data_IF_800185983777
#
_entry.id   IF_800185983777
#
_cell.length_a   1.000
_cell.length_b   1.000
_cell.length_c   1.000
_cell.angle_alpha   90.00
_cell.angle_beta   90.00
_cell.angle_gamma   90.00
#
_symmetry.space_group_name_H-M   'P 1'
#
loop_
_entity.id
_entity.type
_entity.pdbx_description
1 polymer ?
#
# COMPACT_ATOMS: atom_id res chain seq x y z
N UNK A 1 3.47 31.61 15.32
CA UNK A 1 2.61 30.54 15.85
C UNK A 1 1.32 30.39 15.39
N UNK A 2 1.29 29.06 14.86
CA UNK A 2 -0.05 28.34 14.53
C UNK A 2 -1.25 28.74 15.82
N UNK A 3 -2.11 29.50 15.18
CA UNK A 3 -3.75 30.10 15.80
C UNK A 3 -4.28 28.66 15.97
N UNK A 4 -4.85 28.81 17.62
CA UNK A 4 -5.75 27.51 17.61
C UNK A 4 -6.36 27.34 16.52
N UNK A 5 -7.17 28.25 15.80
CA UNK A 5 -7.78 28.18 14.54
C UNK A 5 -7.42 27.37 13.37
N UNK A 6 -6.01 27.62 13.17
CA UNK A 6 -5.16 27.26 12.05
C UNK A 6 -5.10 25.70 12.86
N UNK A 7 -4.82 25.22 13.69
CA UNK A 7 -4.94 23.69 14.05
C UNK A 7 -6.18 22.95 13.97
N UNK A 8 -7.39 24.02 14.51
CA UNK A 8 -8.46 23.43 14.31
C UNK A 8 -8.73 23.10 12.62
N UNK A 9 -8.67 23.91 11.55
CA UNK A 9 -8.96 23.41 10.31
C UNK A 9 -7.90 22.72 9.31
N UNK A 10 -6.54 23.02 10.54
CA UNK A 10 -5.25 21.51 9.85
C UNK A 10 -6.32 19.97 10.29
N UNK A 11 -6.66 20.25 11.55
CA UNK A 11 -6.97 18.56 11.90
C UNK A 11 -8.51 18.21 11.45
N UNK A 12 -9.37 19.24 10.78
CA UNK A 12 -10.77 18.74 10.01
C UNK A 12 -9.96 18.66 8.84
N UNK A 13 -9.17 19.38 8.23
CA UNK A 13 -9.11 19.35 6.42
C UNK A 13 -8.14 18.00 6.50
N UNK A 14 -6.83 17.33 7.73
CA UNK A 14 -7.16 15.72 8.00
C UNK A 14 -7.72 14.97 7.87
N UNK A 15 -8.56 15.36 8.48
CA UNK A 15 -9.81 14.23 9.51
C UNK A 15 -10.64 14.04 7.80
N UNK A 16 -10.77 15.33 6.92
CA UNK A 16 -11.77 14.67 6.03
C UNK A 16 -10.87 14.14 4.85
N UNK A 17 -10.01 14.57 4.71
CA UNK A 17 -9.00 13.76 3.73
C UNK A 17 -8.65 12.23 4.11
N UNK A 18 -8.72 11.87 5.17
CA UNK A 18 -8.91 10.14 5.34
C UNK A 18 -9.61 9.52 5.85
N UNK A 19 -11.41 10.74 6.06
CA UNK A 19 -12.30 10.02 5.40
C UNK A 19 -12.53 9.38 4.47
N UNK A 20 -12.00 9.99 3.33
CA UNK A 20 -12.28 9.51 2.04
C UNK A 20 -11.65 8.83 1.30
N UNK A 21 -10.12 9.02 1.58
CA UNK A 21 -8.72 8.09 0.98
C UNK A 21 -8.74 6.77 1.82
N UNK A 22 -8.80 6.54 3.11
CA UNK A 22 -8.35 5.50 3.59
C UNK A 22 -9.99 4.23 2.66
N UNK A 23 -11.24 4.77 2.95
CA UNK A 23 -11.87 3.49 2.45
C UNK A 23 -11.41 3.57 1.17
N UNK A 24 -10.96 4.51 0.26
CA UNK A 24 -10.93 3.86 -1.13
C UNK A 24 -9.29 3.35 -1.29
N UNK A 25 -8.35 3.21 -0.40
CA UNK A 25 -7.16 2.95 -0.93
C UNK A 25 -7.08 1.31 -0.07
N UNK A 26 -8.20 1.27 1.14
CA UNK A 26 -8.46 0.00 1.51
C UNK A 26 -8.79 -1.28 1.17
N UNK A 27 -9.94 -0.73 0.17
CA UNK A 27 -10.78 -1.44 -1.19
C UNK A 27 -9.64 -1.71 -2.27
N UNK A 28 -8.63 -0.77 -2.46
CA UNK A 28 -7.78 -1.03 -3.76
C UNK A 28 -6.83 -2.33 -3.27
N UNK A 29 -6.02 -1.74 -2.47
CA UNK A 29 -5.24 -3.36 -1.50
C UNK A 29 -6.20 -4.54 -1.18
N UNK A 30 -7.02 -4.46 -1.03
CA UNK A 30 -7.85 -5.90 -0.81
C UNK A 30 -8.22 -6.25 -2.34
N UNK A 31 -8.70 -5.51 -3.23
CA UNK A 31 -8.65 -5.93 -4.87
C UNK A 31 -7.51 -6.17 -5.30
N UNK A 32 -6.04 -5.85 -5.70
CA UNK A 32 -5.10 -6.43 -5.64
C UNK A 32 -4.34 -7.58 -4.85
N UNK A 33 -4.56 -7.66 -3.84
CA UNK A 33 -4.28 -8.42 -2.72
C UNK A 33 -5.25 -9.44 -3.19
N UNK A 34 -6.43 -9.78 -4.06
CA UNK A 34 -7.00 -10.66 -3.59
C UNK A 34 -6.49 -11.72 -4.60
N UNK A 35 -6.67 -13.23 -4.57
CA UNK A 35 -6.33 -14.61 -5.37
C UNK A 35 -7.29 -15.04 -5.96
N UNK A 36 -7.35 -15.25 -7.58
CA UNK A 36 -8.20 -15.56 -8.32
C UNK A 36 -7.55 -16.66 -9.09
N UNK A 37 -7.44 -18.22 -8.56
CA UNK A 37 -6.95 -18.86 -9.21
C UNK A 37 -7.68 -19.11 -10.35
N UNK A 38 -7.23 -19.66 -12.03
CA UNK A 38 -7.83 -20.19 -13.27
C UNK A 38 -8.17 -21.03 -13.13
N UNK A 39 -8.00 -22.04 -12.59
CA UNK A 39 -8.18 -23.33 -12.49
C UNK A 39 -9.48 -24.11 -11.38
N UNK A 40 -10.52 -24.78 -12.21
CA UNK A 40 -11.28 -25.61 -11.47
C UNK A 40 -9.97 -26.71 -10.79
N UNK A 41 -10.39 -26.38 -9.49
CA UNK A 41 -9.29 -27.90 -8.75
C UNK A 41 -10.48 -28.71 -8.49
N UNK A 42 -9.38 -29.67 -8.85
CA UNK A 42 -10.61 -31.34 -9.52
C UNK A 42 -10.34 -31.54 -7.81
N UNK A 43 -11.34 -32.21 -6.85
CA UNK A 43 -11.13 -32.65 -5.56
C UNK A 43 -10.10 -33.46 -5.58
N UNK A 44 -8.94 -32.93 -4.85
CA UNK A 44 -7.76 -33.54 -4.19
C UNK A 44 -8.95 -35.15 -3.48
N UNK A 45 -8.71 -36.20 -3.86
CA UNK A 45 -8.86 -37.69 -3.35
C UNK A 45 -8.30 -37.39 -1.46
N UNK A 46 -8.79 -36.68 -0.65
CA UNK A 46 -8.38 -37.10 0.62
C UNK A 46 -7.68 -36.38 1.36
N UNK A 47 -7.17 -35.01 1.30
CA UNK A 47 -6.76 -34.02 1.95
C UNK A 47 -6.98 -32.45 1.44
N UNK A 48 -7.40 -31.82 2.20
CA UNK A 48 -7.42 -30.07 2.72
C UNK A 48 -7.95 -29.36 1.16
N UNK A 49 -8.96 -29.11 1.10
CA UNK A 49 -9.81 -27.89 0.20
C UNK A 49 -8.92 -26.66 0.21
N UNK A 50 -8.15 -26.10 -0.73
CA UNK A 50 -7.58 -24.79 -0.54
C UNK A 50 -9.00 -24.03 -0.74
N UNK A 51 -9.46 -23.23 0.55
CA UNK A 51 -10.24 -22.31 0.19
C UNK A 51 -10.13 -20.97 -0.86
N UNK A 52 -11.03 -21.88 -2.30
CA UNK A 52 -10.76 -20.47 -3.17
C UNK A 52 -11.61 -19.95 -2.42
N UNK A 53 -11.23 -18.61 -2.25
CA UNK A 53 -11.77 -16.90 -1.95
C UNK A 53 -12.84 -16.69 -3.17
N UNK A 54 -13.94 -15.36 -2.75
CA UNK A 54 -14.43 -15.04 -3.41
C UNK A 54 -13.26 -14.59 -5.10
N UNK A 55 -14.36 -15.28 -6.51
CA UNK A 55 -13.59 -14.55 -7.10
C UNK A 55 -14.24 -13.11 -7.30
N UNK A 56 -13.53 -12.18 -7.23
CA UNK A 56 -13.78 -10.65 -7.34
C UNK A 56 -12.79 -10.33 -8.37
N UNK A 57 -13.96 -9.52 -9.68
CA UNK A 57 -12.84 -9.23 -11.04
C UNK A 57 -13.04 -7.55 -10.80
N UNK A 58 -13.95 -6.65 -10.28
CA UNK A 58 -14.14 -5.56 -9.60
C UNK A 58 -13.78 -4.66 -8.45
N UNK A 59 -13.55 -3.57 -8.20
CA UNK A 59 -13.04 -2.82 -7.70
C UNK A 59 -14.44 -2.44 -6.60
N UNK A 60 -15.69 -2.31 -7.61
CA UNK A 60 -16.67 -2.01 -6.73
C UNK A 60 -17.09 -2.88 -6.17
N UNK A 61 -17.06 -4.42 -7.22
CA UNK A 61 -17.67 -5.79 -6.53
C UNK A 61 -16.81 -6.03 -5.20
N UNK A 62 -15.41 -5.27 -4.91
CA UNK A 62 -14.63 -5.93 -3.92
C UNK A 62 -15.63 -4.47 -2.76
N UNK A 63 -15.19 -3.43 -2.76
CA UNK A 63 -16.17 -2.13 -2.00
C UNK A 63 -17.31 -2.41 -1.58
N UNK A 64 -18.19 -3.30 -2.51
CA UNK A 64 -19.67 -3.34 -1.87
C UNK A 64 -19.84 -4.86 -1.17
N UNK A 65 -18.59 -6.01 -1.22
CA UNK A 65 -18.33 -7.20 -0.46
C UNK A 65 -18.02 -6.76 0.67
N UNK A 66 -16.49 -5.22 0.74
CA UNK A 66 -16.50 -5.20 2.50
C UNK A 66 -17.31 -4.46 2.98
N UNK A 67 -18.60 -4.05 2.08
CA UNK A 67 -19.50 -3.31 2.99
C UNK A 67 -20.57 -4.16 3.22
N UNK A 68 -20.45 -5.21 2.80
CA UNK A 68 -21.87 -5.89 3.33
C UNK A 68 -21.54 -7.46 4.49
N UNK A 69 -19.71 -7.79 4.46
CA UNK A 69 -19.08 -8.55 5.39
C UNK A 69 -18.59 -7.93 6.85
N UNK A 70 -17.79 -6.87 6.44
CA UNK A 70 -17.19 -6.32 7.27
C UNK A 70 -17.98 -4.86 8.42
N UNK A 71 -19.12 -4.19 7.43
CA UNK A 71 -19.87 -2.75 7.19
C UNK A 71 -18.76 -1.89 6.88
N UNK A 72 -19.32 -0.55 7.55
CA UNK A 72 -18.43 0.84 7.74
C UNK A 72 -16.77 0.28 8.27
N UNK A 73 -17.26 0.00 9.08
CA UNK A 73 -16.00 -0.21 10.53
C UNK A 73 -14.78 -1.11 9.24
N UNK A 74 -15.07 -1.82 8.39
CA UNK A 74 -14.42 -2.93 7.24
C UNK A 74 -13.87 -1.45 6.55
N UNK A 75 -14.12 -0.97 5.52
CA UNK A 75 -13.99 0.02 4.61
C UNK A 75 -12.84 0.89 5.75
N UNK A 76 -13.08 1.49 6.94
CA UNK A 76 -12.19 2.53 7.71
C UNK A 76 -11.17 1.38 7.63
N UNK A 77 -10.41 0.17 7.76
CA UNK A 77 -9.56 -0.54 8.22
C UNK A 77 -8.27 0.23 7.78
N UNK A 78 -7.26 0.31 8.62
CA UNK A 78 -6.13 0.98 8.40
C UNK A 78 -5.54 2.57 8.68
N UNK A 79 -7.36 3.29 8.88
CA UNK A 79 -6.87 4.22 9.55
C UNK A 79 -6.61 5.01 10.42
N UNK A 80 -5.82 4.04 11.48
CA UNK A 80 -4.60 4.29 12.67
C UNK A 80 -3.36 4.14 12.00
N UNK A 81 -3.00 3.29 11.36
CA UNK A 81 -1.77 3.33 10.72
C UNK A 81 -1.50 4.47 9.95
N UNK A 82 -2.71 4.73 9.15
CA UNK A 82 -2.17 5.74 8.45
C UNK A 82 -2.14 6.85 9.39
N UNK A 83 -2.93 6.96 10.03
CA UNK A 83 -2.67 8.40 10.75
C UNK A 83 -1.77 8.65 11.34
N UNK A 84 -1.24 7.60 12.27
CA UNK A 84 0.28 7.59 12.90
C UNK A 84 1.08 7.85 11.90
N UNK A 85 0.96 7.52 11.06
CA UNK A 85 2.31 7.28 9.50
C UNK A 85 2.14 8.49 9.14
N UNK A 86 1.28 9.30 9.25
CA UNK A 86 0.99 11.22 8.44
C UNK A 86 2.16 11.93 9.76
N UNK A 87 1.36 11.26 11.06
CA UNK A 87 2.12 12.21 11.89
C UNK A 87 3.77 12.23 12.12
N UNK A 88 4.05 10.96 12.07
CA UNK A 88 5.60 10.82 12.19
C UNK A 88 5.90 11.08 11.20
N UNK A 89 5.62 11.05 9.61
CA UNK A 89 6.18 11.30 8.56
C UNK A 89 6.46 13.45 8.62
N UNK A 90 5.00 14.07 8.86
CA UNK A 90 5.23 15.31 9.12
C UNK A 90 6.03 15.79 10.41
N UNK A 91 6.22 14.87 11.09
CA UNK A 91 7.40 15.18 12.43
C UNK A 91 9.03 15.20 11.81
N UNK A 92 8.74 14.00 10.93
CA UNK A 92 10.46 13.98 10.38
C UNK A 92 10.61 14.95 9.04
N UNK A 93 9.90 15.56 8.56
CA UNK A 93 9.89 16.61 7.83
C UNK A 93 9.88 17.98 8.11
N UNK A 94 8.95 18.35 9.33
CA UNK A 94 9.74 19.32 10.46
C UNK A 94 10.57 19.19 11.01
N UNK A 95 10.92 18.59 11.51
CA UNK A 95 12.47 18.42 12.04
C UNK A 95 13.99 18.01 11.22
N UNK A 96 13.91 17.93 9.84
CA UNK A 96 14.74 17.64 9.00
C UNK A 96 14.36 18.57 7.60
N UNK A 97 13.46 19.54 7.41
CA UNK A 97 13.35 20.52 6.70
C UNK A 97 13.14 21.97 7.45
N UNK A 98 13.96 22.85 7.28
CA UNK A 98 13.68 24.20 8.26
C UNK A 98 12.42 24.84 7.89
N UNK A 99 11.54 25.07 8.23
CA UNK A 99 10.44 25.21 8.00
C UNK A 99 10.58 26.95 7.21
N UNK A 100 10.40 26.90 6.09
CA UNK A 100 10.35 28.36 5.06
C UNK A 100 9.05 28.85 5.44
N UNK A 101 8.81 29.80 5.62
CA UNK A 101 7.73 30.11 6.09
C UNK A 101 6.52 30.67 4.98
N UNK A 102 6.48 30.03 4.04
CA UNK A 102 5.83 30.47 2.99
C UNK A 102 4.32 29.12 2.81
N UNK A 103 3.29 29.61 3.17
CA UNK A 103 2.12 28.72 3.04
C UNK A 103 1.47 28.55 1.85
N UNK A 104 2.27 27.49 0.89
CA UNK A 104 1.47 27.08 0.24
C UNK A 104 2.65 25.47 -0.43
N UNK A 105 2.31 24.19 -0.39
CA UNK A 105 2.60 23.14 -1.07
C UNK A 105 4.13 22.94 -0.54
N UNK A 106 4.18 21.67 0.22
CA UNK A 106 5.30 21.10 0.65
C UNK A 106 5.88 20.28 -0.83
N UNK A 107 6.65 21.34 -1.63
CA UNK A 107 7.99 20.60 -2.08
C UNK A 107 9.39 19.87 -1.42
N UNK A 108 9.35 18.91 -1.95
CA UNK A 108 10.75 18.18 -2.04
C UNK A 108 11.88 19.26 -2.00
N UNK A 109 12.86 19.22 -1.16
CA UNK A 109 13.99 20.36 -1.44
C UNK A 109 14.42 20.20 -2.91
N UNK A 110 14.75 21.80 -3.48
CA UNK A 110 15.00 21.68 -5.46
C UNK A 110 16.59 21.01 -4.95
N UNK A 111 17.14 19.92 -4.54
CA UNK A 111 18.12 19.15 -5.14
C UNK A 111 17.86 18.34 -6.62
N UNK A 112 19.20 18.39 -6.96
CA UNK A 112 19.37 18.07 -8.18
C UNK A 112 18.81 16.77 -8.22
N UNK A 113 18.81 15.92 -9.65
CA UNK A 113 17.76 14.74 -10.14
C UNK A 113 18.43 13.92 -9.02
N UNK A 114 20.14 13.48 -8.44
CA UNK A 114 20.32 12.86 -7.64
C UNK A 114 20.01 13.07 -5.88
N UNK A 115 19.72 14.33 -5.76
CA UNK A 115 19.07 14.92 -4.71
C UNK A 115 17.83 14.07 -4.55
N UNK A 116 17.12 14.38 -4.72
CA UNK A 116 15.75 13.54 -5.40
C UNK A 116 15.85 12.56 -5.04
N UNK A 117 16.44 11.76 -5.84
CA UNK A 117 16.59 10.06 -5.80
C UNK A 117 16.57 9.76 -4.30
N UNK A 118 18.15 10.78 -3.32
CA UNK A 118 18.55 10.07 -2.25
C UNK A 118 17.37 9.92 -1.39
N UNK A 119 17.41 11.25 -1.62
CA UNK A 119 16.01 11.78 -0.55
C UNK A 119 14.68 11.02 -0.80
N UNK A 120 14.13 10.57 -2.07
CA UNK A 120 13.08 9.24 -2.39
C UNK A 120 13.28 7.78 -1.27
N UNK A 121 14.41 7.72 -1.55
CA UNK A 121 15.23 6.40 -1.04
C UNK A 121 15.17 6.26 0.82
N UNK A 122 15.14 7.74 0.98
CA UNK A 122 15.45 7.56 1.96
C UNK A 122 14.16 7.33 3.03
N UNK A 123 13.25 8.32 2.39
CA UNK A 123 11.75 8.75 2.66
C UNK A 123 10.56 7.22 2.43
N UNK A 124 11.23 6.48 1.65
CA UNK A 124 10.83 4.75 1.00
C UNK A 124 10.99 4.00 2.17
N UNK A 125 12.20 4.27 2.70
CA UNK A 125 12.85 3.43 3.79
C UNK A 125 12.24 3.68 5.31
N UNK A 126 12.02 4.43 5.66
CA UNK A 126 11.19 5.40 6.59
C UNK A 126 9.62 4.41 6.32
N UNK A 127 9.00 4.88 5.19
CA UNK A 127 7.43 4.35 4.83
C UNK A 127 7.07 3.05 4.62
N UNK A 128 8.14 2.23 4.67
CA UNK A 128 8.51 0.77 4.03
C UNK A 128 7.38 -0.32 5.23
N UNK A 129 7.96 0.41 6.78
CA UNK A 129 7.53 -0.65 8.16
C UNK A 129 5.72 -0.25 7.95
N UNK A 130 5.60 0.82 7.89
CA UNK A 130 4.19 1.37 7.66
C UNK A 130 3.24 0.68 6.82
N UNK A 131 3.87 0.64 5.70
CA UNK A 131 3.21 0.38 4.43
C UNK A 131 2.73 -1.12 4.40
N UNK A 132 3.73 -2.26 4.86
CA UNK A 132 3.60 -3.01 5.22
C UNK A 132 2.36 -3.67 6.68
N UNK A 133 2.76 -2.69 7.82
CA UNK A 133 1.33 -2.62 8.49
C UNK A 133 0.24 -2.11 7.90
N UNK A 134 0.27 -0.97 7.65
CA UNK A 134 -1.33 -0.71 6.54
C UNK A 134 -1.50 -2.15 6.01
N UNK A 135 -1.26 -2.30 4.79
CA UNK A 135 -1.77 -3.64 4.22
C UNK A 135 -2.27 -4.43 4.76
N UNK A 136 -1.48 -5.09 6.21
CA UNK A 136 -1.83 -6.71 6.19
C UNK A 136 -3.15 -6.06 7.47
N UNK A 137 -3.04 -4.93 8.22
CA UNK A 137 -4.17 -4.45 8.79
C UNK A 137 -5.37 -4.13 7.89
N UNK A 138 -5.18 -3.55 6.61
CA UNK A 138 -6.19 -3.62 6.04
C UNK A 138 -7.18 -5.32 5.32
N UNK A 139 -5.93 -6.32 4.98
CA UNK A 139 -6.23 -7.23 4.93
C UNK A 139 -6.93 -8.13 5.88
N UNK A 140 -6.50 -8.04 7.10
CA UNK A 140 -6.60 -8.80 8.16
C UNK A 140 -8.15 -9.24 8.07
N UNK A 141 -8.24 -10.59 8.25
CA UNK A 141 -10.20 -10.73 8.58
C UNK A 141 -10.57 -10.24 10.03
N UNK A 142 -9.54 -9.95 10.85
CA UNK A 142 -9.64 -9.98 12.56
C UNK A 142 -10.43 -8.46 12.47
N UNK A 143 -11.09 -8.15 13.42
CA UNK A 143 -11.42 -6.85 14.38
C UNK A 143 -10.32 -6.45 14.91
N UNK A 144 -9.67 -5.27 14.55
CA UNK A 144 -8.62 -5.26 15.26
C UNK A 144 -9.42 -3.38 15.92
N UNK A 145 -8.65 -3.64 17.54
CA UNK A 145 -8.78 -2.52 18.27
C UNK A 145 -8.09 -1.54 17.89
N UNK A 146 -8.45 0.26 18.12
CA UNK A 146 -8.52 0.84 17.66
C UNK A 146 -6.95 1.58 18.57
N UNK A 147 -7.31 1.18 19.76
CA UNK A 147 -6.63 2.01 21.06
C UNK A 147 -5.44 0.39 21.47
N UNK A 148 -5.53 -0.56 21.61
CA UNK A 148 -4.97 -1.69 21.74
C UNK A 148 -3.79 -1.82 20.57
N UNK A 149 -2.75 -0.69 20.70
CA UNK A 149 -2.03 -1.03 19.39
C UNK A 149 -1.40 -2.31 19.67
N UNK A 150 -1.00 -2.48 20.56
CA UNK A 150 0.05 -4.01 21.16
C UNK A 150 -0.63 -5.18 20.98
N UNK A 151 -2.16 -4.98 21.08
CA UNK A 151 -2.48 -6.16 20.88
C UNK A 151 -2.66 -6.19 19.27
N UNK A 152 -3.12 -5.38 18.11
CA UNK A 152 -2.98 -5.55 16.97
C UNK A 152 -1.69 -5.62 16.22
N UNK A 153 -0.47 -5.08 16.96
CA UNK A 153 0.48 -5.72 16.10
C UNK A 153 1.18 -6.71 16.72
N UNK A 154 0.54 -7.63 17.58
CA UNK A 154 0.85 -8.86 17.95
C UNK A 154 0.15 -10.07 16.83
N UNK A 155 -1.18 -9.25 16.79
CA UNK A 155 -1.97 -10.31 15.54
C UNK A 155 -1.52 -10.21 13.87
N UNK A 156 -0.72 -8.57 13.85
CA UNK A 156 -0.34 -8.35 12.40
C UNK A 156 0.97 -8.67 12.41
N UNK A 157 1.78 -9.20 12.97
CA UNK A 157 3.57 -9.18 13.09
C UNK A 157 3.74 -10.95 13.16
N UNK A 158 4.44 -11.16 12.91
CA UNK A 158 4.92 -12.57 13.31
C UNK A 158 5.85 -12.87 14.14
N UNK A 159 5.51 -13.83 15.19
CA UNK A 159 6.74 -13.73 16.25
C UNK A 159 8.03 -13.44 15.83
N UNK A 160 8.51 -13.79 14.59
CA UNK A 160 9.80 -13.52 14.04
C UNK A 160 9.77 -12.26 13.71
N UNK A 161 9.10 -11.79 13.53
CA UNK A 161 9.06 -9.99 13.06
C UNK A 161 8.93 -9.30 14.43
N UNK A 162 8.22 -9.47 15.01
CA UNK A 162 8.26 -8.85 16.45
C UNK A 162 9.67 -8.90 17.42
N UNK A 163 10.09 -9.95 17.44
CA UNK A 163 11.70 -10.35 18.14
C UNK A 163 12.68 -9.58 17.12
N UNK A 164 12.40 -9.50 15.52
CA UNK A 164 13.40 -8.72 14.81
C UNK A 164 12.63 -7.99 13.71
N UNK A 165 12.45 -6.59 14.26
CA UNK A 165 11.60 -5.72 13.77
C UNK A 165 12.27 -5.65 12.21
N UNK A 166 13.74 -5.29 11.73
CA UNK A 166 14.61 -5.01 10.79
C UNK A 166 13.80 -6.08 10.00
N UNK A 167 13.34 -7.64 9.93
CA UNK A 167 13.07 -8.44 9.19
C UNK A 167 12.49 -8.15 7.79
N UNK A 168 11.39 -6.84 8.64
CA UNK A 168 10.01 -6.45 7.68
C UNK A 168 10.80 -5.86 6.33
N UNK A 169 11.96 -5.03 6.33
CA UNK A 169 12.59 -4.85 5.34
C UNK A 169 13.80 -5.13 4.63
N UNK A 170 13.78 -6.51 4.91
CA UNK A 170 14.02 -7.74 4.33
C UNK A 170 13.22 -8.96 3.44
N UNK A 171 11.91 -8.25 3.59
CA UNK A 171 10.56 -8.97 2.96
C UNK A 171 11.08 -9.24 1.43
N UNK A 172 10.90 -10.61 0.87
CA UNK A 172 12.06 -10.86 -0.78
C UNK A 172 11.46 -9.85 -1.61
N UNK A 173 11.76 -9.22 -2.23
CA UNK A 173 11.27 -8.27 -3.63
C UNK A 173 10.64 -7.06 -3.21
N UNK A 174 10.18 -7.06 -2.17
CA UNK A 174 9.44 -5.44 -1.88
C UNK A 174 10.88 -4.44 -2.21
N UNK A 175 11.76 -4.11 -0.85
CA UNK A 175 12.68 -3.37 -1.52
C UNK A 175 12.94 -3.02 -2.70
N UNK A 176 13.24 -4.02 -3.36
CA UNK A 176 13.59 -3.96 -5.04
C UNK A 176 12.58 -3.43 -5.86
N UNK A 177 10.85 -3.34 -5.66
CA UNK A 177 9.95 -3.15 -5.93
C UNK A 177 9.78 -2.01 -6.26
N UNK A 178 9.82 -1.15 -4.59
CA UNK A 178 9.67 0.06 -4.10
C UNK A 178 10.55 1.02 -4.77
N UNK A 179 12.39 0.85 -5.00
CA UNK A 179 13.19 1.69 -5.53
C UNK A 179 13.18 1.30 -7.15
N UNK A 180 12.62 0.36 -7.60
CA UNK A 180 12.20 0.40 -9.07
C UNK A 180 10.81 1.32 -9.44
N UNK A 181 10.15 1.28 -8.47
CA UNK A 181 8.74 2.69 -8.93
C UNK A 181 9.71 3.87 -8.34
N UNK A 182 10.14 4.13 -7.49
CA UNK A 182 11.12 5.45 -7.77
C UNK A 182 12.17 5.75 -8.19
N UNK A 183 12.59 4.72 -9.23
CA UNK A 183 13.05 5.04 -10.44
C UNK A 183 12.44 5.59 -11.36
N UNK A 184 11.59 4.90 -11.96
CA UNK A 184 10.77 4.88 -13.02
C UNK A 184 10.27 6.46 -12.91
N UNK A 185 9.36 6.52 -11.42
CA UNK A 185 9.16 8.20 -11.03
C UNK A 185 9.86 9.48 -11.00
N UNK A 186 11.20 9.26 -10.40
CA UNK A 186 11.82 10.07 -10.05
C UNK A 186 13.12 10.28 -11.50
N UNK A 187 13.12 9.60 -12.28
CA UNK A 187 14.26 9.12 -14.01
C UNK A 187 13.33 9.13 -14.66
N UNK A 188 12.60 8.79 -14.65
CA UNK A 188 11.40 8.55 -15.97
C UNK A 188 10.58 10.05 -15.90
N UNK A 189 9.22 9.97 -14.97
CA UNK A 189 8.57 10.73 -14.60
C UNK A 189 8.70 12.40 -14.63
N UNK A 190 9.63 12.65 -13.63
CA UNK A 190 9.74 13.88 -12.71
C UNK A 190 10.66 15.03 -13.89
N UNK A 191 11.62 13.98 -14.90
CA UNK A 191 12.38 15.01 -15.75
C UNK A 191 11.40 15.71 -16.92
N UNK A 192 10.40 14.55 -17.60
CA UNK A 192 9.83 14.90 -18.30
C UNK A 192 8.66 15.83 -18.35
N UNK A 193 8.20 15.74 -16.79
CA UNK A 193 7.28 16.67 -16.32
C UNK A 193 8.23 18.19 -15.67
N UNK A 194 8.99 18.55 -15.60
CA UNK A 194 9.76 19.33 -15.57
C UNK A 194 10.55 20.01 -16.92
N UNK A 195 10.35 19.51 -18.32
CA UNK A 195 11.17 19.58 -19.44
C UNK A 195 9.24 20.13 -19.84
N UNK A 196 8.70 19.37 -20.48
CA UNK A 196 7.27 19.78 -20.84
C UNK A 196 6.29 20.77 -20.15
N UNK A 197 5.87 20.50 -19.02
CA UNK A 197 4.97 21.39 -18.13
C UNK A 197 5.84 22.80 -17.20
N UNK A 198 6.49 22.96 -17.56
CA UNK A 198 7.69 23.77 -16.49
C UNK A 198 8.08 23.34 -15.78
N UNK A 199 9.40 24.83 -14.97
CA UNK A 199 9.15 24.63 -13.16
C UNK A 199 7.79 25.39 -13.01
N UNK A 200 7.07 24.89 -12.29
CA UNK A 200 6.17 25.19 -11.32
C UNK A 200 6.62 26.56 -10.09
N UNK A 201 7.03 27.25 -10.57
CA UNK A 201 7.49 28.37 -10.37
C UNK A 201 6.32 29.71 -10.61
N UNK A 202 6.02 30.73 -9.14
CA UNK A 202 4.74 31.02 -9.40
C UNK A 202 4.50 32.40 -10.43
N UNK A 203 5.06 32.13 -11.43
CA UNK A 203 5.63 33.35 -12.39
C UNK A 203 5.71 33.32 -13.55
N UNK A 204 5.26 32.07 -14.40
CA UNK A 204 4.99 31.88 -16.29
C UNK A 204 3.84 31.75 -15.89
N UNK A 205 3.29 33.02 -16.27
CA UNK A 205 1.75 32.83 -17.15
C UNK A 205 2.00 31.95 -18.30
N UNK A 206 2.55 31.30 -18.68
CA UNK A 206 3.15 30.30 -19.93
C UNK A 206 1.99 29.69 -20.17
N UNK A 207 0.52 30.24 -21.42
CA UNK A 207 -0.44 29.41 -21.71
C UNK A 207 -0.09 27.96 -22.12
N UNK A 208 -0.93 27.03 -21.25
CA UNK A 208 -0.46 25.54 -21.47
C UNK A 208 -0.57 25.30 -22.75
N UNK A 209 0.33 24.80 -23.70
CA UNK A 209 -0.35 24.33 -25.05
C UNK A 209 -0.43 22.95 -24.98
N UNK A 210 -1.93 22.75 -25.33
CA UNK A 210 -2.87 21.59 -25.82
C UNK A 210 -1.74 20.35 -26.04
N UNK A 211 -0.86 20.78 -26.84
CA UNK A 211 0.19 19.86 -27.77
C UNK A 211 0.95 19.10 -26.78
N UNK A 212 1.53 19.95 -25.38
CA UNK A 212 2.44 19.70 -24.74
C UNK A 212 1.80 18.66 -23.61
N UNK A 213 0.83 19.46 -23.01
CA UNK A 213 -0.26 18.79 -22.24
C UNK A 213 -0.43 17.10 -22.96
N UNK A 214 -1.04 17.25 -24.03
CA UNK A 214 -1.03 15.83 -24.64
C UNK A 214 0.01 14.73 -25.01
N UNK A 215 1.44 15.42 -25.02
CA UNK A 215 1.94 14.50 -24.72
C UNK A 215 2.60 13.93 -23.52
N UNK A 216 2.56 15.16 -22.41
CA UNK A 216 2.74 14.87 -21.06
C UNK A 216 1.69 13.34 -20.97
N UNK A 217 0.37 13.75 -21.14
CA UNK A 217 -0.95 12.30 -20.62
C UNK A 217 -0.31 10.92 -22.15
N UNK A 218 0.39 11.09 -22.72
CA UNK A 218 0.78 9.91 -23.50
C UNK A 218 1.75 9.29 -22.32
N UNK A 219 3.20 9.79 -22.06
CA UNK A 219 3.83 9.57 -20.85
C UNK A 219 2.96 9.31 -19.67
N UNK A 220 2.06 9.77 -18.89
CA UNK A 220 1.58 9.52 -17.90
C UNK A 220 0.79 8.24 -18.00
N UNK A 221 0.56 7.58 -19.29
CA UNK A 221 -0.53 6.48 -20.00
C UNK A 221 0.63 5.24 -19.68
N UNK A 222 2.21 5.45 -20.42
CA UNK A 222 3.10 4.80 -20.68
C UNK A 222 2.99 4.31 -19.34
N UNK A 223 3.98 5.62 -18.00
CA UNK A 223 3.92 5.12 -17.10
C UNK A 223 3.18 4.32 -16.18
N UNK A 224 1.91 4.31 -16.50
CA UNK A 224 1.12 3.79 -15.69
C UNK A 224 0.93 2.40 -16.10
N UNK A 225 1.30 2.15 -17.54
CA UNK A 225 1.37 0.74 -17.98
C UNK A 225 2.30 -0.32 -17.18
N UNK A 226 3.79 0.84 -17.01
CA UNK A 226 5.05 0.32 -15.74
C UNK A 226 4.74 0.46 -14.15
N UNK A 227 3.77 0.85 -14.06
CA UNK A 227 3.61 1.01 -12.46
C UNK A 227 2.45 -0.11 -11.94
N UNK A 228 1.61 0.17 -12.78
CA UNK A 228 0.68 -0.89 -12.25
C UNK A 228 0.89 -2.33 -11.85
N UNK A 229 1.41 -2.94 -12.72
CA UNK A 229 2.07 -4.12 -12.45
C UNK A 229 3.16 -3.99 -11.44
N UNK A 230 3.95 -3.22 -11.40
CA UNK A 230 5.10 -3.17 -9.95
C UNK A 230 4.06 -3.08 -8.60
N UNK A 231 3.03 -1.73 -8.21
CA UNK A 231 2.20 -1.91 -7.49
C UNK A 231 1.53 -3.30 -7.10
N UNK A 232 0.86 -3.67 -8.02
CA UNK A 232 0.29 -4.58 -7.61
C UNK A 232 1.25 -5.91 -7.24
N UNK A 233 2.49 -6.11 -7.41
CA UNK A 233 3.41 -6.99 -7.02
C UNK A 233 3.91 -6.79 -5.99
N UNK A 234 4.38 -5.06 -5.38
CA UNK A 234 4.64 -4.64 -4.04
C UNK A 234 3.69 -4.84 -3.18
N UNK A 235 1.89 -4.72 -3.37
CA UNK A 235 1.17 -4.62 -2.35
C UNK A 235 1.18 -6.21 -1.98
N UNK A 236 1.38 -7.17 -2.82
CA UNK A 236 1.26 -9.12 -2.49
C UNK A 236 2.42 -9.19 -2.02
N UNK A 237 3.92 -8.81 -2.37
CA UNK A 237 5.12 -8.87 -0.96
C UNK A 237 4.93 -8.08 0.24
N UNK A 238 4.50 -7.37 0.09
CA UNK A 238 3.70 -6.16 1.73
C UNK A 238 2.87 -7.15 2.67
N UNK A 239 1.98 -7.72 2.32
CA UNK A 239 0.79 -8.54 2.91
C UNK A 239 1.95 -9.74 3.08
N UNK A 240 2.67 -10.56 2.48
CA UNK A 240 2.98 -11.53 2.51
C UNK A 240 3.82 -11.63 4.11
N UNK A 241 3.87 -12.45 5.13
CA UNK A 241 4.44 -12.71 6.28
C UNK A 241 5.82 -13.57 6.11
N UNK A 242 6.88 -12.67 6.94
CA UNK A 242 7.73 -13.85 7.28
C UNK A 242 7.93 -14.19 7.79
N UNK A 243 7.74 -15.59 8.19
CA UNK A 243 7.47 -16.69 8.37
C UNK A 243 9.38 -17.46 8.43
N UNK A 244 9.96 -17.75 9.95
CA UNK A 244 10.82 -18.58 10.02
C UNK A 244 10.30 -20.12 9.27
N UNK A 245 11.99 -20.44 8.88
CA UNK A 245 11.67 -22.01 8.37
C UNK A 245 10.54 -22.67 8.98
N UNK A 246 9.79 -23.56 8.64
CA UNK A 246 8.59 -24.45 9.52
C UNK A 246 9.24 -25.47 10.65
N UNK A 247 10.55 -25.58 10.11
CA UNK A 247 11.41 -26.55 11.28
C UNK A 247 11.56 -26.06 12.73
N UNK A 248 11.24 -24.48 12.50
CA UNK A 248 11.12 -23.72 14.07
C UNK A 248 9.68 -23.53 14.64
N UNK A 249 8.62 -23.70 13.40
CA UNK A 249 7.43 -23.68 14.15
C UNK A 249 6.58 -24.57 15.25
N UNK A 250 7.27 -25.80 15.15
CA UNK A 250 6.42 -26.87 16.11
C UNK A 250 6.90 -26.50 17.39
N UNK A 251 7.94 -25.25 17.62
CA UNK A 251 8.67 -24.88 19.08
C UNK A 251 7.59 -23.47 19.59
N UNK A 252 6.90 -23.09 18.31
CA UNK A 252 6.36 -21.87 18.85
C UNK A 252 4.59 -21.97 18.73
N UNK A 253 4.02 -22.98 18.63
CA UNK A 253 2.67 -23.02 19.62
C UNK A 253 2.83 -22.87 20.64
N UNK A 254 2.98 -21.40 21.02
CA UNK A 254 2.38 -20.52 22.32
C UNK A 254 0.99 -20.44 22.18
N UNK A 255 0.24 -21.57 21.93
CA UNK A 255 -1.49 -22.09 22.27
C UNK A 255 -0.78 -22.19 23.84
N UNK A 256 -0.83 -21.26 24.59
CA UNK A 256 -0.73 -21.28 26.14
C UNK A 256 -0.63 -20.59 26.81
N UNK A 257 -1.67 -19.71 27.34
CA UNK A 257 -1.55 -18.74 28.03
C UNK A 257 -2.75 -17.51 27.56
N UNK A 258 -3.54 -17.39 26.97
CA UNK A 258 -4.75 -16.10 27.05
C UNK A 258 -5.75 -16.76 26.17
N UNK A 259 -6.29 -17.81 26.18
CA UNK A 259 -7.73 -18.08 25.61
C UNK A 259 -9.05 -17.13 25.94
N UNK A 260 -8.81 -16.31 26.71
CA UNK A 260 -9.87 -15.21 26.95
C UNK A 260 -10.20 -13.94 25.90
N UNK A 261 -9.14 -13.57 24.80
CA UNK A 261 -9.56 -12.77 24.24
C UNK A 261 -9.20 -13.36 22.72
N UNK A 262 -10.13 -14.00 22.37
CA UNK A 262 -10.13 -14.56 20.86
C UNK A 262 -10.69 -13.40 20.13
N UNK A 263 -9.27 -12.38 19.22
CA UNK A 263 -10.11 -11.45 18.56
C UNK A 263 -11.87 -11.44 17.80
N UNK A 264 -12.48 -10.87 18.25
CA UNK A 264 -13.83 -11.50 16.68
C UNK A 264 -13.53 -11.13 15.10
N UNK A 265 -13.62 -12.15 14.60
CA UNK A 265 -13.64 -12.18 13.28
C UNK A 265 -14.97 -11.04 12.83
N UNK A 266 -14.13 -9.97 12.19
CA UNK A 266 -15.07 -8.76 11.20
C UNK A 266 -15.86 -9.00 10.46
N UNK A 267 -15.63 -10.79 10.12
CA UNK A 267 -16.68 -11.10 9.03
C UNK A 267 -17.90 -11.87 10.11
N UNK A 268 -18.84 -12.06 9.24
CA UNK A 268 -20.15 -13.45 9.33
C UNK A 268 -19.50 -14.78 8.91
N UNK A 269 -18.18 -14.96 9.22
CA UNK A 269 -17.32 -16.08 9.12
C UNK A 269 -17.15 -16.51 7.84
N UNK A 270 -17.07 -15.71 6.58
CA UNK A 270 -16.53 -15.66 5.47
C UNK A 270 -15.36 -14.49 5.23
N UNK A 271 -14.48 -14.81 4.55
CA UNK A 271 -12.99 -13.80 4.44
C UNK A 271 -13.72 -13.01 3.23
N UNK A 272 -13.21 -11.55 3.29
CA UNK A 272 -13.34 -10.76 2.08
C UNK A 272 -12.76 -11.01 0.93
N UNK A 273 -11.37 -11.41 1.80
CA UNK A 273 -10.32 -11.65 0.09
C UNK A 273 -10.07 -13.40 0.11
N UNK A 274 -9.40 -13.81 -0.95
CA UNK A 274 -8.56 -15.05 -0.67
C UNK A 274 -7.10 -14.40 -0.88
N UNK A 275 -6.41 -14.72 0.03
CA UNK A 275 -4.98 -14.94 0.23
C UNK A 275 -4.29 -16.12 -0.31
N UNK A 276 -2.86 -16.23 -1.07
CA UNK A 276 -2.42 -17.09 -1.11
C UNK A 276 -1.91 -18.23 -0.01
N UNK A 277 -2.01 -18.67 0.27
CA UNK A 277 -1.14 -19.65 1.34
C UNK A 277 0.50 -19.23 1.57
N UNK A 278 -0.06 -19.21 3.12
CA UNK A 278 1.82 -18.79 3.62
C UNK A 278 2.62 -19.70 3.39
N UNK A 279 2.26 -21.36 3.27
CA UNK A 279 3.34 -22.33 3.25
C UNK A 279 3.98 -22.25 1.74
N UNK A 280 3.16 -21.35 0.67
CA UNK A 280 4.26 -21.49 -0.47
C UNK A 280 3.97 -19.93 -0.68
N UNK A 281 5.43 -19.28 -0.05
CA UNK A 281 5.56 -17.95 -0.41
C UNK A 281 6.72 -17.38 -1.48
N UNK A 282 6.41 -16.30 -2.25
CA UNK A 282 6.89 -15.53 -3.06
C UNK A 282 8.45 -15.43 -2.80
N UNK A 283 8.99 -15.71 -3.52
CA UNK A 283 10.76 -15.51 -3.33
C UNK A 283 11.05 -14.61 -3.77
N UNK A 284 10.29 -13.93 -4.54
CA UNK A 284 11.36 -12.25 -5.06
C UNK A 284 10.25 -11.86 -5.92
N UNK A 285 10.64 -10.65 -6.50
CA UNK A 285 9.86 -9.80 -7.23
C UNK A 285 9.17 -10.39 -8.88
N UNK A 286 10.14 -11.09 -9.71
CA UNK A 286 10.53 -11.61 -10.79
C UNK A 286 9.45 -13.13 -10.51
N UNK A 287 9.58 -13.41 -9.42
CA UNK A 287 9.15 -14.90 -8.92
C UNK A 287 7.18 -14.71 -8.45
N UNK A 288 7.40 -13.07 -7.68
CA UNK A 288 5.76 -12.64 -8.22
C UNK A 288 5.01 -12.99 -9.19
N UNK A 289 6.05 -11.85 -9.95
CA UNK A 289 5.28 -11.45 -11.46
C UNK A 289 4.77 -12.75 -11.99
N UNK A 290 6.25 -13.50 -12.11
CA UNK A 290 5.66 -14.84 -12.86
C UNK A 290 3.91 -16.09 -12.22
N UNK A 291 4.33 -16.15 -11.20
CA UNK A 291 3.21 -16.87 -10.30
C UNK A 291 2.21 -16.40 -10.66
N UNK A 292 1.79 -15.10 -10.50
CA UNK A 292 0.58 -13.94 -10.64
C UNK A 292 -0.15 -14.33 -12.43
N UNK A 293 1.28 -14.64 -13.35
CA UNK A 293 0.47 -14.36 -14.53
C UNK A 293 0.48 -16.03 -14.95
N UNK A 294 0.66 -17.00 -14.33
CA UNK A 294 0.65 -18.60 -14.55
C UNK A 294 -0.62 -18.91 -13.81
N UNK A 295 -1.03 -18.08 -12.51
CA UNK A 295 -1.73 -18.76 -11.99
C UNK A 295 -3.44 -18.01 -11.74
N UNK A 296 -3.18 -16.74 -11.89
CA UNK A 296 -4.24 -15.81 -12.20
C UNK A 296 -4.19 -15.04 -13.50
N UNK A 297 -3.24 -14.92 -14.25
CA UNK A 297 -3.09 -14.42 -15.46
C UNK A 297 -2.78 -12.95 -15.72
N UNK A 298 -2.26 -12.37 -16.80
CA UNK A 298 -1.86 -11.09 -16.61
C UNK A 298 -2.28 -9.79 -16.60
N UNK A 299 -4.00 -10.57 -16.95
CA UNK A 299 -4.65 -9.23 -16.19
C UNK A 299 -4.97 -8.60 -15.10
N UNK A 300 -4.36 -9.84 -14.43
CA UNK A 300 -4.61 -9.47 -12.50
C UNK A 300 -3.34 -8.59 -12.55
N UNK A 301 -2.38 -8.09 -13.19
CA UNK A 301 -1.07 -7.19 -13.06
C UNK A 301 -1.80 -5.70 -13.24
N UNK A 302 -2.85 -5.55 -13.67
CA UNK A 302 -3.54 -4.15 -14.03
C UNK A 302 -4.53 -4.19 -13.78
N UNK A 303 -4.62 -5.01 -11.88
CA UNK A 303 -5.82 -4.37 -11.19
C UNK A 303 -5.81 -3.40 -10.58
N UNK A 304 -6.92 -1.89 -11.00
CA UNK A 304 -6.77 -0.64 -10.67
C UNK A 304 -5.68 0.07 -11.07
N UNK A 305 -5.34 -0.18 -12.70
CA UNK A 305 -4.43 0.57 -13.06
C UNK A 305 -5.37 1.96 -13.04
N UNK A 306 -6.43 2.16 -13.33
CA UNK A 306 -6.71 3.61 -13.31
C UNK A 306 -6.64 4.53 -11.89
N UNK A 307 -6.39 3.98 -11.25
CA UNK A 307 -5.68 4.78 -9.51
C UNK A 307 -4.20 4.81 -9.84
N UNK A 308 -3.67 4.51 -10.08
CA UNK A 308 -2.44 4.72 -10.49
C UNK A 308 -2.57 5.67 -11.65
N UNK A 309 -3.01 5.71 -12.94
CA UNK A 309 -3.28 6.99 -13.50
C UNK A 309 -3.86 7.86 -13.29
N UNK A 310 -4.38 8.30 -12.24
CA UNK A 310 -5.44 9.40 -11.22
C UNK A 310 -4.08 9.62 -10.52
N UNK A 311 -3.66 9.09 -9.77
CA UNK A 311 -2.30 9.30 -9.04
C UNK A 311 -1.49 10.02 -9.67
N UNK A 312 -0.86 9.29 -11.02
CA UNK A 312 -0.34 9.96 -11.67
C UNK A 312 -0.40 11.78 -12.25
N UNK A 313 -1.86 11.45 -12.57
CA UNK A 313 -2.42 12.69 -12.79
C UNK A 313 -2.48 13.98 -12.14
N UNK A 314 -2.74 13.23 -10.88
CA UNK A 314 -2.83 14.62 -9.54
C UNK A 314 -0.95 15.21 -9.22
N UNK A 315 0.17 14.41 -10.15
CA UNK A 315 1.43 15.60 -10.75
C UNK A 315 1.27 16.60 -11.35
N UNK A 316 -0.19 16.63 -12.47
CA UNK A 316 -0.19 17.83 -13.03
C UNK A 316 -1.03 19.29 -12.26
N UNK A 317 -0.04 20.21 -12.47
CA UNK A 317 -0.08 21.26 -11.51
C UNK A 317 -1.60 21.94 -11.57
#
# INVERSE_FOLDING_TARGET
>A
MLGFFDILLLLASLGITLGIIVPLLGVLVRYRANYNPKGLQLDAEGGAQPHTGPIIHTYFGMMRRVYTIEGISGLYKGIMPTLLSTLLVALAVGLLVEPSPRVNKYRAPETGIFGTLLYSIGMMLLALPTSVITYRCITTPLKLSYFNAMKSLRVLLTPTERRKPWIIYLTPGLLAAEVLHIFIVVLGLNPIRRALLGKSDEDSDSDMSPAKLGIYLVFVCLSTVLLTPLEVIATRLAIQRNHASSEYNSVSQEVDGDAEDVTEFAGTEEDVIGLRNEEDPYVGLIDCAKRIIDEEGWSTLFRGWWWTFVGLLGTIP
#
